data_IF_561164948840
#
_entry.id   IF_561164948840
#
_cell.length_a   1.000
_cell.length_b   1.000
_cell.length_c   1.000
_cell.angle_alpha   90.00
_cell.angle_beta   90.00
_cell.angle_gamma   90.00
#
_symmetry.space_group_name_H-M   'P 1'
#
loop_
_entity.id
_entity.type
_entity.pdbx_description
1 polymer ?
#
# COMPACT_ATOMS: atom_id res chain seq x y z
N UNK A 1 4.50 12.15 14.60
CA UNK A 1 3.95 11.03 14.01
C UNK A 1 2.28 11.19 14.45
N UNK A 2 1.64 11.19 12.72
CA UNK A 2 -0.01 11.15 13.19
C UNK A 2 -0.25 9.87 12.47
N UNK A 3 -1.34 9.51 12.74
CA UNK A 3 -2.35 8.49 12.07
C UNK A 3 -3.58 9.00 11.43
N UNK A 4 -3.82 9.25 10.22
CA UNK A 4 -4.53 9.56 9.04
C UNK A 4 -5.85 8.40 8.52
N UNK A 5 -7.07 8.98 7.81
CA UNK A 5 -7.41 8.60 7.27
C UNK A 5 -6.74 8.29 5.57
N UNK A 6 -6.70 7.49 4.71
CA UNK A 6 -6.10 8.09 3.45
C UNK A 6 -7.15 8.31 2.54
N UNK A 7 -6.43 9.64 1.78
CA UNK A 7 -7.32 10.33 0.73
C UNK A 7 -7.01 10.09 -0.79
N UNK A 8 -7.77 9.80 -1.21
CA UNK A 8 -7.44 9.67 -2.78
C UNK A 8 -5.97 10.21 -3.41
N UNK A 9 -5.94 11.69 -2.80
CA UNK A 9 -4.22 11.94 -3.65
C UNK A 9 -2.99 11.46 -2.41
N UNK A 10 -3.20 10.52 -2.20
CA UNK A 10 -2.07 9.39 -1.47
C UNK A 10 -1.62 8.87 -2.30
N UNK A 11 -2.86 8.48 -2.98
CA UNK A 11 -2.79 6.85 -3.86
C UNK A 11 -1.10 6.85 -4.73
N UNK A 12 -0.79 7.36 -5.21
CA UNK A 12 0.80 7.69 -5.57
C UNK A 12 2.03 7.48 -4.76
N UNK A 13 1.53 7.91 -3.43
CA UNK A 13 2.50 8.35 -2.75
C UNK A 13 2.39 6.90 -1.74
N UNK A 14 1.65 5.80 -1.38
CA UNK A 14 0.86 4.86 -0.81
C UNK A 14 1.61 4.00 -2.02
N UNK A 15 1.62 3.83 -3.36
CA UNK A 15 1.81 3.06 -3.99
C UNK A 15 3.33 2.87 -4.05
N UNK A 16 3.82 3.67 -3.97
CA UNK A 16 5.49 4.07 -3.93
C UNK A 16 5.56 3.10 -2.93
N UNK A 17 5.00 3.71 -1.60
CA UNK A 17 5.95 3.26 -0.14
C UNK A 17 5.65 1.81 -0.07
N UNK A 18 4.36 0.75 -0.54
CA UNK A 18 4.22 -0.29 -0.54
C UNK A 18 5.12 -0.88 -1.78
N UNK A 19 5.51 -0.60 -2.85
CA UNK A 19 6.37 -0.79 -3.67
C UNK A 19 7.72 -0.37 -3.42
N UNK A 20 8.65 -0.37 -2.52
CA UNK A 20 9.69 0.66 -2.56
C UNK A 20 9.99 -1.05 -0.95
N UNK A 21 8.67 -0.94 -0.12
CA UNK A 21 8.72 -2.08 0.68
C UNK A 21 8.89 -3.22 0.56
N UNK A 22 7.55 -3.87 -0.70
CA UNK A 22 7.39 -4.75 -1.28
C UNK A 22 8.99 -5.36 -1.93
N UNK A 23 9.21 -4.88 -2.40
CA UNK A 23 11.07 -5.17 -3.11
C UNK A 23 11.88 -5.65 -2.74
N UNK A 24 11.85 -5.02 -0.58
CA UNK A 24 13.08 -5.43 -0.04
C UNK A 24 12.32 -6.74 0.74
N UNK A 25 11.17 -6.76 1.28
CA UNK A 25 10.73 -7.60 2.33
C UNK A 25 9.64 -8.92 1.59
N UNK A 26 9.14 -8.59 0.64
CA UNK A 26 8.48 -9.70 0.02
C UNK A 26 8.70 -10.25 -1.10
N UNK A 27 9.18 -9.24 -2.42
CA UNK A 27 9.36 -10.25 -3.96
C UNK A 27 10.65 -10.88 -3.50
N UNK A 28 11.66 -10.70 -2.57
CA UNK A 28 13.00 -11.61 -2.56
C UNK A 28 12.62 -12.68 -1.94
N UNK A 29 11.15 -13.32 -1.72
CA UNK A 29 10.14 -14.56 -0.89
C UNK A 29 10.30 -15.26 -2.05
N UNK A 30 9.49 -14.51 -2.89
CA UNK A 30 8.84 -15.44 -4.03
C UNK A 30 9.88 -15.91 -5.35
N UNK A 31 9.43 -16.57 -6.00
CA UNK A 31 9.79 -17.16 -7.10
C UNK A 31 9.45 -16.67 -8.22
N UNK A 32 9.77 -16.68 -9.41
CA UNK A 32 10.02 -16.04 -10.79
C UNK A 32 8.51 -15.50 -10.72
N UNK A 33 7.37 -16.52 -10.97
CA UNK A 33 5.98 -16.14 -11.06
C UNK A 33 5.41 -15.35 -9.94
N UNK A 34 5.84 -15.74 -8.41
CA UNK A 34 5.41 -15.06 -7.53
C UNK A 34 5.84 -13.65 -7.73
N UNK A 35 6.72 -13.10 -8.31
CA UNK A 35 7.28 -11.77 -8.25
C UNK A 35 6.43 -11.30 -9.38
N UNK A 36 5.81 -11.76 -10.42
CA UNK A 36 5.27 -11.49 -11.55
C UNK A 36 3.52 -11.11 -11.01
N UNK A 37 3.19 -11.90 -9.98
CA UNK A 37 1.68 -12.13 -10.21
C UNK A 37 1.83 -10.91 -8.95
N UNK A 38 2.29 -10.93 -8.17
CA UNK A 38 2.52 -10.00 -6.81
C UNK A 38 2.42 -8.39 -7.51
N UNK A 39 3.32 -8.40 -8.62
CA UNK A 39 3.47 -6.72 -10.02
C UNK A 39 2.00 -6.74 -10.19
N UNK A 40 1.65 -7.77 -10.97
CA UNK A 40 0.86 -7.63 -11.95
C UNK A 40 -0.52 -7.34 -11.14
N UNK A 41 -0.91 -7.86 -10.10
CA UNK A 41 -2.12 -8.22 -9.22
C UNK A 41 -1.97 -7.26 -8.04
N UNK A 42 -1.27 -7.28 -7.19
CA UNK A 42 -1.45 -7.05 -5.82
C UNK A 42 -1.16 -5.12 -5.83
N UNK A 43 -0.05 -4.64 -6.62
CA UNK A 43 -0.02 -3.21 -6.46
C UNK A 43 -1.03 -2.99 -7.03
N UNK A 44 -1.19 -2.84 -8.12
CA UNK A 44 -2.08 -2.31 -9.10
C UNK A 44 -3.75 -2.17 -8.21
N UNK A 45 -3.61 -3.44 -7.25
CA UNK A 45 -5.01 -3.44 -6.80
C UNK A 45 -4.93 -2.58 -5.35
N UNK A 46 -3.76 -1.83 -4.69
CA UNK A 46 -3.88 -1.15 -3.88
C UNK A 46 -4.92 -0.25 -3.93
N UNK A 47 -5.51 0.20 -5.25
CA UNK A 47 -6.31 1.70 -5.41
C UNK A 47 -7.72 1.16 -4.96
N UNK A 48 -8.23 -0.62 -4.69
CA UNK A 48 -9.58 -0.85 -4.29
C UNK A 48 -9.44 -0.65 -2.70
N UNK A 49 -8.50 -1.02 -2.08
CA UNK A 49 -8.04 -0.60 -0.63
C UNK A 49 -8.45 0.74 0.11
N UNK A 50 -9.07 2.23 -1.01
CA UNK A 50 -8.83 3.50 -1.23
C UNK A 50 -10.80 3.59 -0.93
N UNK A 51 -11.54 2.27 -1.39
CA UNK A 51 -12.86 2.26 -0.82
C UNK A 51 -13.70 2.19 0.78
N UNK A 52 -13.95 3.28 0.93
CA UNK A 52 -14.51 3.07 2.20
C UNK A 52 -15.44 2.10 2.76
N UNK A 53 -16.65 1.62 1.24
CA UNK A 53 -17.50 0.62 1.84
C UNK A 53 -17.03 -0.68 2.19
N UNK A 54 -15.94 -1.22 1.94
CA UNK A 54 -14.81 -2.02 1.88
C UNK A 54 -13.82 -2.05 2.95
N UNK A 55 -12.93 -1.00 3.13
CA UNK A 55 -11.86 -0.99 3.71
C UNK A 55 -12.19 0.23 4.89
N UNK A 56 -11.49 0.47 6.17
CA UNK A 56 -10.89 0.66 6.72
C UNK A 56 -9.56 1.08 6.68
N UNK A 57 -8.94 2.31 5.77
CA UNK A 57 -7.76 2.30 5.55
C UNK A 57 -7.05 3.95 5.40
N UNK A 58 -5.77 3.94 6.30
CA UNK A 58 -5.10 4.44 7.55
C UNK A 58 -3.63 4.59 6.76
N UNK A 59 -3.23 5.81 6.99
CA UNK A 59 -1.57 5.85 6.54
C UNK A 59 -0.87 7.09 8.15
N UNK A 60 0.29 6.26 8.52
CA UNK A 60 0.68 7.00 9.28
C UNK A 60 1.65 8.42 8.54
N UNK A 61 1.86 9.51 9.53
CA UNK A 61 2.38 10.40 8.64
C UNK A 61 3.22 11.54 9.70
N UNK A 62 4.77 11.74 8.98
CA UNK A 62 5.71 12.24 10.13
C UNK A 62 6.24 13.49 8.96
N UNK A 63 6.34 14.81 9.78
CA UNK A 63 6.56 15.42 8.78
C UNK A 63 6.20 15.82 6.91
N UNK A 64 4.70 15.40 7.37
CA UNK A 64 4.53 15.27 5.85
C UNK A 64 4.89 14.53 4.58
N UNK A 65 5.33 13.48 5.22
CA UNK A 65 6.12 12.25 4.29
C UNK A 65 4.97 10.95 5.24
N UNK A 66 4.17 10.23 4.25
CA UNK A 66 3.86 8.91 4.49
C UNK A 66 4.84 7.87 4.84
N UNK A 67 4.74 7.54 5.90
CA UNK A 67 6.11 6.07 6.44
C UNK A 67 5.36 4.94 6.34
N UNK A 68 3.90 4.87 6.46
CA UNK A 68 3.19 3.71 6.58
C UNK A 68 1.90 3.43 6.26
N UNK A 69 1.34 2.51 5.80
CA UNK A 69 0.04 2.67 5.28
C UNK A 69 -0.66 0.77 5.40
N UNK A 70 -2.10 1.16 5.70
CA UNK A 70 -2.29 0.03 6.72
C UNK A 70 -3.77 -0.23 6.09
N UNK A 71 -4.74 -1.62 5.53
CA UNK A 71 -5.98 -1.64 4.75
C UNK A 71 -6.64 -2.35 6.08
N UNK A 72 -8.26 -2.54 6.07
CA UNK A 72 -8.72 -3.54 7.09
C UNK A 72 -9.67 -3.63 6.42
N UNK A 73 -10.46 -4.87 5.35
CA UNK A 73 -11.34 -4.99 5.15
C UNK A 73 -12.15 -5.30 6.12
N UNK A 74 -13.49 -4.86 5.85
CA UNK A 74 -14.88 -4.70 7.13
C UNK A 74 -15.77 -5.53 6.20
#
# INVERSE_FOLDING_TARGET
MEIQKVQKADLDAVTRLVSEVSAKDVLPLLNAQGKKEYKDRVLPDLATTFDDENFSSIKAVSSGEILGFAALRI
#
